data_IF_578250235598
#
_entry.id   IF_578250235598
#
_cell.length_a   1.000
_cell.length_b   1.000
_cell.length_c   1.000
_cell.angle_alpha   90.00
_cell.angle_beta   90.00
_cell.angle_gamma   90.00
#
_symmetry.space_group_name_H-M   'P 1'
#
loop_
_entity.id
_entity.type
_entity.pdbx_description
1 polymer ?
#
# COMPACT_ATOMS: atom_id res chain seq x y z
N UNK A 1 -23.71 -16.68 28.36
CA UNK A 1 -22.49 -16.98 27.25
C UNK A 1 -21.43 -15.99 27.46
N UNK A 2 -20.47 -16.12 28.58
CA UNK A 2 -19.13 -14.81 28.32
C UNK A 2 -18.02 -15.22 28.23
N UNK A 3 -17.76 -16.30 27.43
CA UNK A 3 -16.78 -17.08 26.42
C UNK A 3 -16.70 -17.35 25.08
N UNK A 4 -17.80 -17.26 24.69
CA UNK A 4 -17.88 -17.92 23.39
C UNK A 4 -17.31 -16.59 22.23
N UNK A 5 -16.49 -17.03 21.23
CA UNK A 5 -16.16 -15.53 20.17
C UNK A 5 -17.28 -15.22 19.70
N UNK A 6 -16.82 -14.02 19.36
CA UNK A 6 -17.76 -13.10 18.46
C UNK A 6 -18.00 -13.75 16.75
N UNK A 7 -18.92 -13.79 16.37
CA UNK A 7 -18.50 -14.02 14.67
C UNK A 7 -18.87 -12.35 13.89
N UNK A 8 -18.95 -11.70 15.08
CA UNK A 8 -19.51 -10.21 14.31
C UNK A 8 -18.00 -9.93 12.85
N UNK A 9 -17.88 -9.25 12.07
CA UNK A 9 -17.37 -9.08 10.96
C UNK A 9 -17.36 -7.44 10.92
N UNK A 10 -15.98 -6.74 11.11
CA UNK A 10 -16.11 -5.51 11.11
C UNK A 10 -16.22 -4.87 9.69
N UNK A 11 -16.57 -3.61 10.11
CA UNK A 11 -16.66 -3.22 8.36
C UNK A 11 -15.42 -2.48 7.81
N UNK A 12 -15.15 -2.93 6.57
CA UNK A 12 -13.79 -2.72 6.45
C UNK A 12 -14.24 -0.91 5.83
N UNK A 13 -15.11 -0.20 5.54
CA UNK A 13 -15.01 1.03 4.84
C UNK A 13 -14.79 1.75 6.28
N UNK A 14 -15.32 1.15 7.72
CA UNK A 14 -14.79 2.31 8.93
C UNK A 14 -13.96 1.71 8.93
N UNK A 15 -12.86 0.65 8.91
CA UNK A 15 -11.69 0.04 9.21
C UNK A 15 -10.46 0.66 8.27
N UNK A 16 -10.80 1.36 7.19
CA UNK A 16 -9.71 1.46 6.00
C UNK A 16 -10.44 3.04 6.26
N UNK A 17 -11.30 3.88 6.96
CA UNK A 17 -11.65 5.01 6.89
C UNK A 17 -11.89 5.49 4.65
N UNK A 18 -12.33 4.55 4.64
CA UNK A 18 -12.86 4.78 2.81
C UNK A 18 -14.18 5.06 2.78
N UNK A 19 -15.00 6.05 2.03
CA UNK A 19 -16.26 6.42 2.11
C UNK A 19 -16.46 6.47 0.57
N UNK A 20 -15.55 6.89 0.08
CA UNK A 20 -15.56 6.99 -2.20
C UNK A 20 -15.71 5.49 -2.19
N UNK A 21 -15.71 5.10 -3.46
CA UNK A 21 -15.51 3.73 -3.82
C UNK A 21 -14.29 3.90 -5.00
N UNK A 22 -13.76 5.00 -5.23
CA UNK A 22 -12.50 5.11 -5.65
C UNK A 22 -11.12 5.28 -5.19
N UNK A 23 -11.43 5.69 -3.45
CA UNK A 23 -10.47 5.94 -2.79
C UNK A 23 -10.42 4.60 -2.21
N UNK A 24 -8.77 4.13 -1.76
CA UNK A 24 -8.39 3.12 -0.91
C UNK A 24 -7.33 3.40 0.19
N UNK A 25 -7.24 3.21 0.94
CA UNK A 25 -6.60 3.42 2.17
C UNK A 25 -5.32 3.34 2.20
N UNK A 26 -4.02 3.36 2.44
CA UNK A 26 -2.20 3.58 1.85
C UNK A 26 -1.87 2.78 3.27
N UNK A 27 -1.27 2.04 3.27
CA UNK A 27 -1.05 0.75 4.08
C UNK A 27 1.04 0.75 3.76
N UNK A 28 1.69 1.63 4.22
CA UNK A 28 3.02 2.36 4.08
C UNK A 28 3.79 0.91 5.03
N UNK A 29 4.56 0.79 4.81
CA UNK A 29 5.07 -0.50 5.37
C UNK A 29 4.33 -0.99 6.23
N UNK A 30 3.73 -0.88 7.77
CA UNK A 30 3.56 -1.63 8.61
C UNK A 30 2.44 -0.50 9.23
N UNK A 31 1.73 0.18 8.71
CA UNK A 31 1.09 1.22 9.34
C UNK A 31 0.38 1.75 8.25
N UNK A 32 -1.02 1.97 8.69
CA UNK A 32 -1.88 3.03 7.57
C UNK A 32 -1.97 4.73 7.73
N UNK A 33 -1.37 5.00 6.78
CA UNK A 33 -1.34 6.61 6.64
C UNK A 33 -2.70 7.24 6.25
N UNK A 34 -2.32 8.84 6.78
CA UNK A 34 -3.60 9.26 6.77
C UNK A 34 -3.78 9.63 5.21
N UNK A 35 -2.86 9.50 4.50
CA UNK A 35 -3.36 10.12 2.89
C UNK A 35 -4.36 8.74 2.22
N UNK A 36 -4.30 8.95 1.17
CA UNK A 36 -5.34 7.32 0.29
C UNK A 36 -4.70 7.62 -1.26
N UNK A 37 -4.66 6.30 -1.77
CA UNK A 37 -4.81 6.04 -2.99
C UNK A 37 -5.71 6.74 -3.86
N UNK A 38 -5.67 6.89 -5.38
CA UNK A 38 -7.37 7.08 -5.92
C UNK A 38 -6.72 6.02 -6.88
N UNK A 39 -8.17 5.12 -7.18
CA UNK A 39 -8.25 4.01 -7.86
C UNK A 39 -9.03 4.53 -9.55
N UNK A 40 -8.43 4.15 -10.46
CA UNK A 40 -9.60 5.43 -11.55
C UNK A 40 -8.62 4.18 -12.80
N UNK A 41 -9.57 4.01 -13.73
CA UNK A 41 -9.72 3.17 -14.69
C UNK A 41 -8.88 1.94 -14.27
N UNK A 42 -8.74 1.59 -13.20
CA UNK A 42 -7.95 0.25 -12.99
C UNK A 42 -6.36 0.40 -12.40
N UNK A 43 -6.19 1.71 -12.49
CA UNK A 43 -4.62 2.07 -12.02
C UNK A 43 -4.78 3.14 -10.96
N UNK A 44 -3.73 2.98 -10.22
CA UNK A 44 -3.16 3.31 -9.01
C UNK A 44 -2.73 4.70 -9.28
N UNK A 45 -3.53 5.89 -8.25
CA UNK A 45 -2.45 7.08 -8.43
C UNK A 45 -2.71 7.76 -7.17
N UNK A 46 -1.30 8.33 -6.77
CA UNK A 46 -1.32 8.96 -5.59
C UNK A 46 -1.58 10.47 -5.72
N UNK A 47 -1.46 10.74 -4.99
CA UNK A 47 -1.66 12.55 -4.78
C UNK A 47 0.07 12.92 -4.89
N UNK A 48 0.34 14.13 -5.84
CA UNK A 48 2.03 14.63 -5.81
C UNK A 48 2.23 14.78 -4.36
N UNK A 49 1.70 15.20 -3.95
CA UNK A 49 2.26 15.58 -1.97
C UNK A 49 2.79 14.50 -1.65
N UNK A 50 1.67 13.25 -1.38
CA UNK A 50 1.74 11.80 -1.01
C UNK A 50 3.64 11.02 -1.65
N UNK A 51 3.77 11.41 -3.25
CA UNK A 51 5.03 11.13 -3.61
C UNK A 51 5.82 11.71 -3.36
N UNK A 52 6.11 12.77 -2.79
CA UNK A 52 6.79 13.67 -2.29
C UNK A 52 7.15 13.37 -1.25
N UNK A 53 6.78 12.73 0.13
CA UNK A 53 6.59 12.54 1.13
C UNK A 53 6.91 11.17 1.17
N UNK A 54 6.41 9.93 0.83
CA UNK A 54 6.46 8.97 0.52
C UNK A 54 7.92 8.04 -0.10
N UNK A 55 7.57 8.90 -1.44
CA UNK A 55 8.99 7.89 -2.57
C UNK A 55 10.03 9.02 -2.49
N UNK A 56 9.71 10.36 -3.60
CA UNK A 56 9.99 11.21 -4.31
C UNK A 56 10.15 12.51 -4.21
N UNK A 57 11.09 13.32 -4.15
CA UNK A 57 10.81 14.85 -4.22
C UNK A 57 10.88 15.10 -5.64
N UNK A 58 11.57 15.24 -6.70
CA UNK A 58 12.48 15.42 -7.81
C UNK A 58 11.03 15.48 -8.88
N UNK A 59 9.73 15.07 -8.53
CA UNK A 59 8.76 15.56 -9.14
C UNK A 59 7.95 16.76 -9.51
N UNK A 60 8.22 17.68 -10.72
CA UNK A 60 7.58 18.85 -10.35
C UNK A 60 6.29 19.24 -11.50
N UNK A 61 5.11 19.75 -11.05
CA UNK A 61 4.06 20.14 -11.83
C UNK A 61 4.03 21.70 -12.05
N UNK A 62 3.76 21.84 -13.39
CA UNK A 62 3.45 23.37 -13.86
C UNK A 62 2.10 22.75 -14.05
N UNK A 63 1.28 24.06 -13.50
CA UNK A 63 -0.36 23.72 -13.13
C UNK A 63 -0.40 24.93 -15.25
N UNK A 64 0.48 25.96 -15.23
CA UNK A 64 -0.26 26.56 -16.54
C UNK A 64 0.09 26.09 -17.79
N UNK A 65 1.36 25.54 -17.11
CA UNK A 65 1.67 24.39 -18.68
C UNK A 65 1.48 23.27 -19.01
N UNK A 66 0.59 22.74 -18.31
CA UNK A 66 0.27 21.44 -17.63
C UNK A 66 0.89 20.42 -17.80
N UNK A 67 2.21 20.56 -17.35
CA UNK A 67 3.26 19.37 -17.29
C UNK A 67 3.68 18.89 -15.78
N UNK A 68 3.74 17.67 -15.91
CA UNK A 68 4.42 16.61 -14.80
C UNK A 68 6.37 16.59 -15.38
N UNK A 69 6.88 17.14 -15.04
CA UNK A 69 8.59 17.15 -14.63
C UNK A 69 9.37 15.97 -14.04
N UNK A 70 10.09 15.18 -14.87
CA UNK A 70 11.23 15.04 -14.25
C UNK A 70 12.62 15.15 -14.14
N UNK A 71 13.75 15.68 -13.68
CA UNK A 71 14.47 16.21 -13.62
C UNK A 71 15.78 15.55 -13.40
N UNK A 72 16.74 14.81 -14.13
CA UNK A 72 18.23 13.94 -13.70
C UNK A 72 18.78 14.45 -13.83
N UNK A 73 20.32 13.80 -14.02
CA UNK A 73 21.65 14.93 -14.71
C UNK A 73 21.73 15.19 -15.35
N UNK A 74 20.91 14.18 -16.46
CA UNK A 74 21.42 14.11 -17.74
C UNK A 74 19.70 14.50 -19.01
N UNK A 75 18.91 14.66 -18.57
CA UNK A 75 17.88 14.99 -19.26
C UNK A 75 16.54 15.52 -18.23
N UNK A 76 15.62 16.44 -19.06
CA UNK A 76 14.30 16.36 -18.63
C UNK A 76 13.10 15.79 -19.14
N UNK A 77 12.63 14.61 -18.44
CA UNK A 77 11.46 13.95 -18.87
C UNK A 77 10.36 14.74 -18.49
N UNK A 78 9.40 14.35 -19.56
CA UNK A 78 8.11 15.54 -19.62
C UNK A 78 7.12 14.74 -20.08
N UNK A 79 5.94 15.25 -19.46
CA UNK A 79 4.50 14.73 -19.68
C UNK A 79 3.46 15.48 -19.63
N UNK A 80 2.31 15.69 -20.27
CA UNK A 80 1.20 16.25 -20.59
C UNK A 80 0.06 15.74 -19.53
N UNK A 81 -0.43 16.66 -18.75
CA UNK A 81 -1.90 16.01 -17.72
C UNK A 81 -2.50 15.50 -18.65
N UNK A 82 -3.41 14.28 -18.15
CA UNK A 82 -4.34 13.99 -19.11
C UNK A 82 -3.47 13.17 -20.08
N UNK A 83 -2.54 13.28 -20.72
CA UNK A 83 -2.23 11.94 -22.16
C UNK A 83 -1.26 10.81 -21.22
N UNK A 84 -1.07 9.38 -21.83
CA UNK A 84 -0.56 8.50 -21.90
C UNK A 84 1.06 8.34 -22.36
N UNK A 85 1.48 9.58 -23.13
CA UNK A 85 2.82 9.46 -22.87
C UNK A 85 3.90 10.56 -22.56
N UNK A 86 4.62 9.98 -22.26
CA UNK A 86 6.10 10.87 -21.99
C UNK A 86 7.00 11.13 -22.96
N UNK A 87 7.50 11.91 -22.80
CA UNK A 87 9.08 12.56 -23.95
C UNK A 87 10.37 12.26 -23.20
N UNK A 88 11.09 11.75 -23.47
CA UNK A 88 12.45 11.31 -22.80
C UNK A 88 13.66 12.32 -24.05
N UNK A 89 14.95 12.27 -23.71
CA UNK A 89 15.88 12.25 -25.13
C UNK A 89 15.75 11.48 -26.01
N UNK A 90 15.16 10.21 -25.77
CA UNK A 90 15.48 9.04 -27.00
C UNK A 90 14.26 9.32 -27.91
N UNK A 91 13.36 10.01 -27.36
CA UNK A 91 12.02 10.14 -28.08
C UNK A 91 10.57 10.03 -26.94
N UNK A 92 9.53 9.90 -27.49
CA UNK A 92 8.15 10.00 -27.25
C UNK A 92 7.90 8.19 -26.79
N UNK A 93 7.52 7.65 -25.80
CA UNK A 93 7.04 6.37 -24.80
C UNK A 93 5.50 6.73 -24.54
N UNK A 94 4.76 5.41 -24.63
CA UNK A 94 3.15 5.36 -24.51
C UNK A 94 3.67 4.49 -23.17
N UNK A 95 2.83 5.17 -22.06
CA UNK A 95 3.12 4.04 -21.11
C UNK A 95 1.35 3.02 -20.88
N UNK A 96 0.28 3.63 -21.97
CA UNK A 96 -0.84 3.15 -22.13
C UNK A 96 -1.82 2.89 -20.84
N UNK A 97 -1.63 4.07 -19.87
CA UNK A 97 -2.18 4.64 -18.83
C UNK A 97 -2.58 5.92 -19.25
N UNK A 98 -3.20 6.91 -18.14
CA UNK A 98 -3.22 8.45 -18.15
C UNK A 98 -1.84 8.67 -16.99
N UNK A 99 -0.88 9.45 -17.26
CA UNK A 99 0.02 9.45 -16.15
C UNK A 99 0.18 10.19 -15.24
N UNK A 100 -0.36 11.59 -15.56
CA UNK A 100 -0.55 11.88 -14.40
C UNK A 100 -1.94 12.79 -14.64
N UNK A 101 -2.80 13.60 -14.14
CA UNK A 101 -3.83 14.56 -14.38
C UNK A 101 -3.96 15.69 -12.86
N UNK A 102 -4.97 16.14 -13.03
CA UNK A 102 -5.40 17.29 -11.87
C UNK A 102 -6.93 17.27 -11.39
N UNK A 103 -7.38 16.74 -10.61
CA UNK A 103 -8.57 17.23 -10.09
C UNK A 103 -8.80 18.03 -8.59
N UNK A 104 -9.45 19.28 -9.16
CA UNK A 104 -9.41 20.70 -8.50
C UNK A 104 -7.70 21.32 -8.17
N UNK A 105 -7.18 21.30 -6.97
CA UNK A 105 -6.09 22.31 -6.83
C UNK A 105 -4.78 20.81 -6.80
N UNK A 106 -5.21 19.44 -6.47
CA UNK A 106 -4.65 18.26 -6.13
C UNK A 106 -4.26 17.73 -8.19
N UNK A 107 -2.52 17.16 -8.29
CA UNK A 107 -1.91 16.57 -9.01
C UNK A 107 -2.08 14.90 -8.69
N UNK A 108 -2.47 14.04 -9.52
CA UNK A 108 -2.05 12.14 -9.04
C UNK A 108 -1.51 12.29 -10.11
N UNK A 109 -0.30 10.97 -9.78
CA UNK A 109 0.07 10.70 -10.38
C UNK A 109 0.35 9.54 -10.57
N UNK A 110 0.34 8.47 -11.82
CA UNK A 110 0.51 7.22 -11.57
C UNK A 110 1.28 6.35 -11.00
N UNK A 111 1.22 5.76 -10.04
CA UNK A 111 2.09 4.89 -9.34
C UNK A 111 3.00 3.71 -10.12
N UNK A 112 2.23 3.35 -11.32
CA UNK A 112 3.39 2.96 -12.18
C UNK A 112 4.55 3.52 -13.19
N UNK A 113 3.85 4.55 -13.13
CA UNK A 113 4.87 5.98 -13.54
C UNK A 113 5.84 6.44 -12.26
N UNK A 114 5.74 6.42 -11.56
CA UNK A 114 6.22 7.10 -10.14
C UNK A 114 7.51 6.29 -10.27
N UNK A 115 7.14 4.07 -10.21
CA UNK A 115 8.11 3.26 -9.92
C UNK A 115 9.20 3.45 -11.18
N UNK A 116 9.16 3.82 -12.17
CA UNK A 116 10.15 4.28 -13.53
C UNK A 116 11.46 5.03 -13.03
N UNK A 117 11.42 6.03 -11.49
CA UNK A 117 12.05 7.20 -11.52
C UNK A 117 12.42 6.29 -9.76
N UNK A 118 11.76 5.92 -8.66
CA UNK A 118 11.47 5.45 -7.73
C UNK A 118 12.21 3.77 -7.18
N UNK A 119 13.09 3.50 -6.59
CA UNK A 119 12.50 2.19 -6.07
C UNK A 119 11.82 1.64 -5.08
N UNK A 120 10.38 1.34 -5.47
CA UNK A 120 9.39 1.03 -4.34
C UNK A 120 8.38 0.07 -4.88
N UNK A 121 7.68 -0.68 -3.95
CA UNK A 121 6.50 -1.55 -4.66
C UNK A 121 5.01 -1.47 -4.01
N UNK A 122 4.20 -1.39 -4.76
CA UNK A 122 2.79 -1.08 -4.64
C UNK A 122 2.04 -2.29 -5.41
N UNK A 123 1.00 -3.14 -4.04
CA UNK A 123 0.25 -3.92 -4.65
C UNK A 123 -0.91 -3.46 -4.42
N UNK A 124 -2.44 -3.61 -4.91
CA UNK A 124 -3.81 -3.09 -5.07
C UNK A 124 -4.88 -3.81 -4.96
N UNK A 125 -5.29 -3.61 -3.23
CA UNK A 125 -6.54 -4.77 -3.04
C UNK A 125 -7.69 -4.10 -2.45
N UNK A 126 -8.86 -4.93 -2.43
CA UNK A 126 -9.88 -3.97 -2.67
C UNK A 126 -10.21 -2.32 -1.46
N UNK A 127 -9.97 -2.38 -0.80
CA UNK A 127 -9.97 -0.85 -0.05
C UNK A 127 -8.41 -0.33 0.47
N UNK A 128 -7.48 -1.23 0.22
CA UNK A 128 -6.10 -0.49 0.50
C UNK A 128 -5.38 -1.06 -0.86
N UNK A 129 -4.33 -0.25 -0.97
CA UNK A 129 -2.93 -0.12 -1.53
C UNK A 129 -1.92 -0.39 -0.36
N UNK A 130 -1.24 -1.34 -0.49
CA UNK A 130 0.10 -1.87 0.44
C UNK A 130 1.44 -1.29 -0.69
N UNK A 131 2.22 -0.38 -0.10
CA UNK A 131 3.07 0.27 -0.35
C UNK A 131 4.72 -0.14 0.76
N UNK A 132 5.28 -0.70 -0.18
CA UNK A 132 7.16 -0.47 0.41
C UNK A 132 7.88 0.50 -0.34
N UNK A 133 8.68 1.17 0.51
CA UNK A 133 10.09 1.91 0.39
C UNK A 133 11.50 1.66 0.55
N UNK A 134 11.13 0.57 1.64
CA UNK A 134 12.20 0.12 2.96
C UNK A 134 11.84 -1.22 2.71
N UNK A 135 13.00 -1.82 2.63
CA UNK A 135 13.27 -3.41 3.07
C UNK A 135 14.61 -4.01 3.98
N UNK A 136 13.94 -4.60 4.85
CA UNK A 136 14.43 -5.13 5.99
C UNK A 136 14.43 -6.61 6.28
N UNK A 137 14.35 -6.83 7.61
CA UNK A 137 14.04 -8.01 8.47
C UNK A 137 12.66 -7.94 9.18
N UNK A 138 11.80 -8.80 8.82
CA UNK A 138 10.61 -8.91 9.53
C UNK A 138 10.56 -10.08 9.87
N UNK A 139 9.71 -10.22 11.16
CA UNK A 139 9.28 -11.61 11.97
C UNK A 139 8.12 -11.75 11.93
N UNK A 140 7.82 -13.37 11.50
CA UNK A 140 6.62 -14.26 10.95
C UNK A 140 6.46 -15.21 11.59
N UNK A 141 5.09 -15.93 11.90
CA UNK A 141 4.51 -17.20 12.08
C UNK A 141 3.91 -17.34 11.02
N UNK A 142 4.08 -19.06 11.11
CA UNK A 142 2.66 -19.78 10.52
C UNK A 142 1.76 -19.89 11.10
N UNK A 143 0.07 -20.02 10.97
CA UNK A 143 -1.03 -20.36 11.69
C UNK A 143 -0.71 -21.63 12.03
N UNK A 144 -1.16 -22.30 13.14
CA UNK A 144 -0.78 -23.87 13.60
C UNK A 144 -2.73 -23.83 13.68
N UNK A 145 -3.74 -22.96 13.27
CA UNK A 145 -4.76 -23.76 13.01
C UNK A 145 -5.84 -22.55 11.91
N UNK A 146 -6.66 -22.60 11.39
CA UNK A 146 -7.79 -21.39 10.91
C UNK A 146 -8.03 -20.88 12.19
N UNK A 147 -8.19 -19.05 11.59
CA UNK A 147 -7.83 -18.39 12.77
C UNK A 147 -8.32 -16.84 11.83
N UNK A 148 -9.69 -16.34 12.92
CA UNK A 148 -10.26 -15.77 12.61
C UNK A 148 -8.85 -14.21 12.97
N UNK A 149 -8.81 -13.01 12.15
CA UNK A 149 -8.03 -11.97 12.62
C UNK A 149 -8.51 -11.03 12.63
N UNK A 150 -8.52 -10.59 13.63
CA UNK A 150 -9.85 -9.33 14.59
C UNK A 150 -9.01 -8.11 14.51
N UNK A 151 -9.81 -6.88 14.97
CA UNK A 151 -9.81 -5.25 14.40
C UNK A 151 -8.98 -5.42 15.80
N UNK A 152 -9.42 -5.73 16.85
CA UNK A 152 -8.44 -5.67 17.98
C UNK A 152 -8.32 -6.68 18.76
N UNK A 153 -7.36 -7.10 19.82
CA UNK A 153 -6.96 -7.81 20.80
C UNK A 153 -8.29 -8.56 21.55
N UNK A 154 -9.01 -9.29 21.47
CA UNK A 154 -10.32 -9.57 22.55
C UNK A 154 -10.97 -10.84 21.52
N UNK A 155 -11.46 -11.84 22.10
CA UNK A 155 -12.18 -12.99 21.33
C UNK A 155 -14.07 -12.11 21.11
N UNK A 156 -14.19 -10.99 21.74
CA UNK A 156 -15.40 -10.37 20.69
C UNK A 156 -15.11 -9.06 19.81
N UNK A 157 -14.17 -9.32 19.28
CA UNK A 157 -13.37 -8.31 18.62
C UNK A 157 -14.08 -8.10 17.46
N UNK A 158 -14.64 -7.57 16.50
CA UNK A 158 -15.09 -7.65 15.38
C UNK A 158 -13.78 -8.49 14.31
N UNK A 159 -14.28 -9.24 13.47
CA UNK A 159 -13.49 -10.15 12.36
C UNK A 159 -13.18 -9.12 11.39
N UNK A 160 -11.67 -8.88 11.00
CA UNK A 160 -11.19 -8.21 9.49
C UNK A 160 -11.32 -9.45 8.80
N UNK A 161 -10.80 -10.33 8.77
CA UNK A 161 -10.83 -11.75 7.78
C UNK A 161 -10.23 -12.73 8.58
N UNK A 162 -10.52 -14.35 7.63
CA UNK A 162 -9.95 -15.24 8.36
C UNK A 162 -9.21 -15.87 7.37
N UNK A 163 -7.77 -16.41 8.19
CA UNK A 163 -6.46 -16.92 7.87
C UNK A 163 -6.64 -18.49 8.10
N UNK A 164 -6.42 -19.27 7.38
CA UNK A 164 -5.99 -20.30 7.22
C UNK A 164 -5.07 -21.02 7.97
N UNK A 165 -5.26 -22.67 7.96
CA UNK A 165 -4.34 -23.06 8.98
C UNK A 165 -2.96 -23.30 7.98
N UNK A 166 -1.60 -22.68 8.06
CA UNK A 166 -0.18 -22.56 7.46
C UNK A 166 -0.39 -21.37 6.76
N UNK A 167 -1.11 -20.42 6.52
CA UNK A 167 -0.81 -19.24 6.65
C UNK A 167 0.05 -18.38 7.46
N UNK A 168 1.04 -18.01 6.59
CA UNK A 168 2.48 -17.02 7.35
C UNK A 168 1.65 -15.62 7.84
N UNK A 169 2.22 -15.63 9.00
CA UNK A 169 1.52 -13.92 9.08
C UNK A 169 2.87 -13.37 9.58
N UNK A 170 3.16 -11.93 9.21
CA UNK A 170 4.20 -10.90 9.45
C UNK A 170 3.41 -10.61 11.30
N UNK A 171 4.46 -10.62 12.31
CA UNK A 171 4.63 -10.58 13.66
C UNK A 171 4.95 -8.82 13.73
N UNK A 172 3.89 -7.75 14.19
CA UNK A 172 4.02 -6.42 14.02
C UNK A 172 4.29 -5.87 15.66
N UNK A 173 3.54 -6.49 16.12
CA UNK A 173 3.59 -6.78 17.74
C UNK A 173 3.40 -7.86 18.72
N UNK A 174 3.70 -8.38 19.86
CA UNK A 174 3.43 -8.90 20.73
C UNK A 174 3.20 -8.51 21.76
N UNK A 175 1.80 -8.95 22.21
CA UNK A 175 1.35 -8.75 23.79
C UNK A 175 1.33 -9.50 24.52
N UNK A 176 0.70 -9.76 25.72
CA UNK A 176 0.74 -10.92 26.66
C UNK A 176 -0.25 -12.33 25.98
N UNK A 177 -1.28 -11.48 25.63
CA UNK A 177 -2.41 -13.04 25.14
C UNK A 177 -2.34 -12.46 23.43
N UNK A 178 -1.91 -11.82 23.02
CA UNK A 178 -2.42 -11.37 20.98
C UNK A 178 -1.25 -10.84 20.46
N UNK A 179 -1.28 -11.00 19.25
CA UNK A 179 -0.03 -10.22 18.41
C UNK A 179 -0.77 -9.38 17.79
N UNK A 180 -0.27 -8.12 17.41
CA UNK A 180 -0.81 -7.47 16.12
C UNK A 180 -0.19 -8.02 14.97
N UNK A 181 -0.60 -8.53 13.89
CA UNK A 181 -0.20 -8.96 12.67
C UNK A 181 -0.51 -8.39 11.33
N UNK A 182 0.26 -8.75 10.23
CA UNK A 182 -0.37 -8.48 9.24
C UNK A 182 -0.11 -9.53 7.89
N UNK A 183 -1.13 -9.75 7.29
CA UNK A 183 -1.51 -10.94 6.50
C UNK A 183 -0.55 -10.99 5.59
N UNK A 184 -1.02 -11.78 3.86
CA UNK A 184 -0.37 -11.94 2.73
C UNK A 184 -0.75 -10.73 2.26
N UNK A 185 -2.20 -10.98 2.21
CA UNK A 185 -3.22 -9.40 1.54
C UNK A 185 -3.18 -8.14 2.76
N UNK A 186 -2.12 -8.24 2.74
CA UNK A 186 -1.69 -6.30 3.95
C UNK A 186 -2.86 -6.09 4.86
N UNK A 187 -3.58 -7.07 5.17
CA UNK A 187 -4.83 -6.69 6.08
C UNK A 187 -4.00 -6.80 7.75
N UNK A 188 -3.61 -5.83 8.51
CA UNK A 188 -3.36 -5.10 9.75
C UNK A 188 -4.19 -5.56 10.88
N UNK A 189 -3.90 -6.59 11.72
CA UNK A 189 -5.10 -6.94 12.69
C UNK A 189 -4.43 -7.91 14.16
N UNK A 190 -5.23 -8.69 14.89
CA UNK A 190 -4.96 -9.44 15.82
C UNK A 190 -5.06 -10.80 16.11
N UNK A 191 -4.24 -11.42 16.41
CA UNK A 191 -4.59 -13.08 17.02
C UNK A 191 -4.22 -13.47 17.92
N UNK A 192 -5.21 -14.39 18.55
CA UNK A 192 -4.25 -14.91 19.86
C UNK A 192 -2.70 -15.46 19.66
N UNK A 193 -1.75 -15.66 20.29
CA UNK A 193 -0.67 -15.87 20.62
C UNK A 193 -0.52 -17.59 20.19
N UNK A 194 -1.41 -18.64 21.10
CA UNK A 194 -1.42 -19.61 21.00
C UNK A 194 -1.93 -20.23 19.48
N UNK A 195 -2.23 -19.22 18.41
CA UNK A 195 -2.58 -19.92 17.23
C UNK A 195 -1.08 -19.52 16.38
N UNK A 196 -0.55 -18.88 16.41
CA UNK A 196 0.96 -18.55 16.18
C UNK A 196 2.09 -20.31 16.25
N UNK A 197 2.91 -20.23 14.81
CA UNK A 197 3.98 -21.08 15.20
C UNK A 197 4.69 -20.40 16.06
N UNK A 198 6.21 -21.28 15.78
CA UNK A 198 7.96 -20.45 16.28
C UNK A 198 7.67 -19.63 15.21
N UNK A 199 8.35 -18.24 15.86
CA UNK A 199 8.72 -17.65 15.37
C UNK A 199 9.95 -17.44 15.03
N UNK A 200 10.20 -16.57 13.48
CA UNK A 200 10.98 -17.06 12.51
C UNK A 200 11.37 -15.37 12.13
N UNK A 201 12.89 -15.39 11.57
CA UNK A 201 13.13 -14.28 11.05
C UNK A 201 12.97 -14.27 9.43
N UNK A 202 12.52 -13.39 8.59
CA UNK A 202 12.69 -13.24 7.21
C UNK A 202 13.51 -12.08 6.73
N UNK A 203 14.37 -12.06 6.11
CA UNK A 203 15.15 -11.24 4.79
C UNK A 203 14.24 -10.42 4.31
N UNK A 204 13.52 -9.43 3.66
CA UNK A 204 12.72 -9.18 2.52
C UNK A 204 13.88 -8.88 1.43
N UNK A 205 13.32 -8.96 -0.08
CA UNK A 205 13.79 -8.45 -1.15
C UNK A 205 13.33 -7.05 -1.73
N UNK A 206 14.40 -6.72 -1.70
CA UNK A 206 14.44 -5.49 -2.64
C UNK A 206 13.45 -5.65 -4.41
N UNK A 207 12.75 -4.77 -4.38
CA UNK A 207 12.62 -4.83 -6.26
C UNK A 207 13.53 -4.32 -6.38
N UNK A 208 13.75 -4.66 -7.85
CA UNK A 208 15.32 -4.75 -8.67
C UNK A 208 14.75 -3.80 -10.75
N UNK A 209 13.35 -3.53 -10.62
CA UNK A 209 13.20 -3.05 -11.30
C UNK A 209 13.36 -1.55 -11.82
N UNK A 210 13.67 -0.72 -10.54
CA UNK A 210 14.40 0.71 -10.71
C UNK A 210 15.86 0.49 -11.45
N UNK A 211 15.96 1.30 -12.58
CA UNK A 211 17.63 1.58 -12.90
C UNK A 211 17.70 2.64 -12.14
N UNK A 212 19.01 3.39 -11.90
CA UNK A 212 19.41 4.56 -11.56
C UNK A 212 20.24 5.27 -12.84
#
# INVERSE_FOLDING_TARGET
DKYSYSKEEADWNEFYQVSESDRSAIILQDEMVEEQALIRDDVCYFDLATVHKYMNEVFYADMTEKLLLYANPTEVIRTTFGETSYTTTEGTQDAGYVISFVEGDTVYVAADYVKLFTNYSYDCYDRHVQVYTEWGTRQVAQLKKDTAVRLRGGVKSPILTQAAKGDTLEILEQMETWSKVKTADSVIGYVENKRLGDITEETETPVTDYQE
#
